data_IF_616701049498
#
_entry.id   IF_616701049498
#
_cell.length_a   1.000
_cell.length_b   1.000
_cell.length_c   1.000
_cell.angle_alpha   90.00
_cell.angle_beta   90.00
_cell.angle_gamma   90.00
#
_symmetry.space_group_name_H-M   'P 1'
#
loop_
_entity.id
_entity.type
_entity.pdbx_description
1 polymer ?
#
# COMPACT_ATOMS: atom_id res chain seq x y z
N UNK A 1 -23.00 9.75 -58.06
CA UNK A 1 -22.94 8.61 -56.86
C UNK A 1 -22.08 9.32 -56.15
N UNK A 2 -22.42 10.02 -54.77
CA UNK A 2 -21.43 10.57 -53.84
C UNK A 2 -21.62 9.47 -52.59
N UNK A 3 -20.69 8.47 -52.06
CA UNK A 3 -20.70 7.88 -51.27
C UNK A 3 -19.74 8.87 -50.05
N UNK A 4 -20.62 9.40 -49.13
CA UNK A 4 -19.53 9.79 -48.33
C UNK A 4 -18.56 8.77 -47.69
N UNK A 5 -17.54 8.86 -47.12
CA UNK A 5 -16.73 8.13 -46.40
C UNK A 5 -17.66 8.32 -44.66
N UNK A 6 -17.57 6.84 -44.64
CA UNK A 6 -18.65 6.43 -43.09
C UNK A 6 -17.04 6.25 -42.46
N UNK A 7 -16.51 7.21 -41.82
CA UNK A 7 -15.50 7.00 -40.74
C UNK A 7 -16.51 6.74 -39.35
N UNK A 8 -15.71 5.09 -38.87
CA UNK A 8 -16.62 4.80 -37.93
C UNK A 8 -16.22 5.94 -36.37
N UNK A 9 -17.03 6.21 -35.71
CA UNK A 9 -16.66 7.15 -34.98
C UNK A 9 -16.20 6.25 -33.89
N UNK A 10 -15.39 6.70 -33.37
CA UNK A 10 -14.97 6.11 -31.59
C UNK A 10 -15.28 6.62 -31.00
N UNK A 11 -16.82 5.40 -30.90
CA UNK A 11 -17.23 5.21 -29.20
C UNK A 11 -16.31 5.72 -28.04
N UNK A 12 -16.43 6.63 -27.12
CA UNK A 12 -15.80 6.10 -26.15
C UNK A 12 -16.19 4.80 -24.98
N UNK A 13 -15.05 4.32 -25.01
CA UNK A 13 -14.93 2.98 -24.26
C UNK A 13 -15.34 3.15 -22.96
N UNK A 14 -16.46 2.63 -22.51
CA UNK A 14 -16.83 2.53 -20.96
C UNK A 14 -16.13 1.58 -20.39
N UNK A 15 -15.16 2.18 -19.88
CA UNK A 15 -14.48 0.78 -19.11
C UNK A 15 -15.18 0.25 -17.86
N UNK A 16 -15.57 -1.09 -18.39
CA UNK A 16 -16.83 -1.61 -18.31
C UNK A 16 -16.24 -2.05 -16.31
N UNK A 17 -16.71 -2.09 -16.10
CA UNK A 17 -16.20 -3.02 -13.92
C UNK A 17 -16.19 -4.67 -14.64
N UNK A 18 -14.99 -4.94 -14.75
CA UNK A 18 -14.74 -6.29 -15.36
C UNK A 18 -14.80 -6.73 -13.90
N UNK A 19 -15.39 -7.94 -13.75
CA UNK A 19 -14.93 -8.99 -12.54
C UNK A 19 -14.33 -10.23 -13.02
N UNK A 20 -13.01 -9.73 -11.87
CA UNK A 20 -11.74 -10.60 -12.46
C UNK A 20 -11.69 -11.89 -11.42
N UNK A 21 -11.77 -13.18 -12.13
CA UNK A 21 -11.72 -14.18 -12.03
C UNK A 21 -10.70 -14.73 -10.81
N UNK A 22 -10.98 -16.01 -9.68
CA UNK A 22 -10.14 -15.93 -9.23
C UNK A 22 -8.74 -16.91 -9.70
N UNK A 23 -8.41 -17.15 -10.54
CA UNK A 23 -7.94 -17.91 -11.69
C UNK A 23 -6.86 -16.98 -12.16
N UNK A 24 -7.43 -15.25 -11.85
CA UNK A 24 -6.50 -14.55 -12.01
C UNK A 24 -5.95 -13.95 -11.19
N UNK A 25 -5.83 -14.28 -10.20
CA UNK A 25 -5.22 -13.81 -8.55
C UNK A 25 -3.84 -14.66 -8.54
N UNK A 26 -2.71 -13.82 -8.58
CA UNK A 26 -1.52 -14.54 -8.29
C UNK A 26 -1.27 -14.14 -6.56
N UNK A 27 -1.59 -15.10 -5.80
CA UNK A 27 -1.62 -15.02 -4.46
C UNK A 27 -0.24 -15.07 -3.69
N UNK A 28 0.63 -15.68 -4.82
CA UNK A 28 2.40 -15.39 -4.40
C UNK A 28 2.78 -14.34 -4.50
N UNK A 29 2.51 -13.49 -5.96
CA UNK A 29 2.77 -12.14 -6.08
C UNK A 29 2.42 -11.33 -5.27
N UNK A 30 1.46 -11.75 -4.70
CA UNK A 30 0.67 -10.27 -3.38
C UNK A 30 1.11 -10.76 -2.21
N UNK A 31 1.60 -11.75 -2.13
CA UNK A 31 2.02 -12.38 -0.66
C UNK A 31 3.68 -11.76 -0.85
N UNK A 32 4.22 -12.02 -2.14
CA UNK A 32 5.47 -11.04 -2.00
C UNK A 32 5.43 -9.27 -1.96
N UNK A 33 4.42 -8.71 -2.31
CA UNK A 33 4.17 -7.47 -1.88
C UNK A 33 4.29 -7.10 -0.92
N UNK A 34 2.69 -8.16 0.30
CA UNK A 34 2.76 -7.61 1.22
C UNK A 34 4.07 -7.50 2.42
N UNK A 35 4.63 -9.11 2.15
CA UNK A 35 5.88 -9.43 2.43
C UNK A 35 6.97 -8.51 2.63
N UNK A 36 7.45 -7.97 1.50
CA UNK A 36 7.89 -6.89 1.26
C UNK A 36 7.76 -5.57 1.75
N UNK A 37 6.52 -5.11 2.14
CA UNK A 37 6.06 -3.85 2.19
C UNK A 37 6.19 -4.22 3.89
N UNK A 38 5.68 -5.47 4.58
CA UNK A 38 5.98 -5.23 5.98
C UNK A 38 7.52 -5.21 6.72
N UNK A 39 8.71 -6.02 5.70
CA UNK A 39 9.50 -5.87 5.97
C UNK A 39 10.22 -4.34 5.69
N UNK A 40 10.12 -3.53 4.86
CA UNK A 40 10.14 -1.92 4.91
C UNK A 40 9.69 -1.30 6.36
N UNK A 41 8.20 -1.57 6.83
CA UNK A 41 7.81 -1.04 7.88
C UNK A 41 8.52 -1.46 9.49
N UNK A 42 8.61 -2.74 9.65
CA UNK A 42 9.88 -3.36 10.56
C UNK A 42 10.92 -2.54 10.65
N UNK A 43 11.71 -2.33 9.30
CA UNK A 43 12.83 -1.65 8.80
C UNK A 43 12.90 -0.55 9.32
N UNK A 44 12.00 0.24 8.91
CA UNK A 44 11.76 2.06 9.44
C UNK A 44 11.14 2.02 10.78
N UNK A 45 10.76 0.73 11.18
CA UNK A 45 10.39 1.19 12.58
C UNK A 45 11.47 0.50 13.60
N UNK A 46 12.42 0.14 13.40
CA UNK A 46 13.63 -0.42 14.01
C UNK A 46 14.27 1.23 13.87
N UNK A 47 14.49 1.02 12.89
CA UNK A 47 15.07 2.76 12.38
C UNK A 47 15.02 3.84 13.51
N UNK A 48 13.57 4.11 13.33
CA UNK A 48 13.15 4.90 14.23
C UNK A 48 13.20 5.15 15.29
N UNK A 49 13.03 3.48 16.20
CA UNK A 49 13.62 3.50 17.68
C UNK A 49 15.36 3.67 17.66
N UNK A 50 15.80 3.09 16.68
CA UNK A 50 17.24 3.71 17.05
C UNK A 50 17.74 5.37 17.13
N UNK A 51 17.00 6.46 16.12
CA UNK A 51 16.82 7.37 16.30
C UNK A 51 16.35 8.20 17.29
N UNK A 52 15.66 7.80 18.05
CA UNK A 52 14.46 8.32 19.55
C UNK A 52 15.83 7.37 20.75
N UNK A 53 16.06 6.20 20.65
CA UNK A 53 16.25 5.70 22.01
C UNK A 53 17.86 5.63 21.95
N UNK A 54 18.71 5.50 20.96
CA UNK A 54 19.93 5.44 20.61
C UNK A 54 21.02 6.94 20.99
N UNK A 55 21.00 6.85 22.10
CA UNK A 55 21.84 8.12 22.85
C UNK A 55 21.15 9.22 23.73
N UNK A 56 19.73 8.62 23.65
CA UNK A 56 19.16 9.64 24.41
C UNK A 56 18.39 8.60 25.77
N UNK A 57 18.28 8.98 26.99
CA UNK A 57 17.26 8.23 27.36
C UNK A 57 15.52 7.79 27.51
N UNK A 58 15.27 6.73 27.81
CA UNK A 58 13.71 6.71 27.52
C UNK A 58 12.89 8.16 27.81
N UNK A 59 12.95 8.74 27.45
CA UNK A 59 11.70 9.81 27.58
C UNK A 59 9.99 9.02 27.39
N UNK A 60 9.74 8.36 28.22
CA UNK A 60 8.73 7.38 28.95
C UNK A 60 7.80 8.77 29.54
N UNK A 61 7.35 9.52 29.14
CA UNK A 61 5.87 10.01 29.79
C UNK A 61 5.08 8.99 30.69
N UNK A 62 5.51 7.79 30.37
CA UNK A 62 4.03 6.38 31.02
C UNK A 62 4.62 6.15 32.32
N UNK A 63 5.65 6.07 32.89
CA UNK A 63 5.87 5.46 34.34
C UNK A 63 5.78 6.46 35.22
N UNK A 64 5.53 7.52 35.15
CA UNK A 64 5.80 8.58 36.51
C UNK A 64 4.08 9.14 37.02
N UNK A 65 3.58 8.14 36.02
CA UNK A 65 1.87 8.46 36.71
C UNK A 65 1.48 7.26 37.10
N UNK A 66 2.23 6.08 37.03
CA UNK A 66 1.59 5.00 37.42
C UNK A 66 2.33 4.64 38.92
N UNK A 67 3.11 5.34 39.53
CA UNK A 67 3.77 5.15 40.39
C UNK A 67 3.28 6.08 41.93
N UNK A 68 2.47 7.13 41.84
CA UNK A 68 1.64 7.65 43.05
C UNK A 68 0.51 7.03 43.47
N UNK A 69 0.23 5.68 43.59
CA UNK A 69 -0.66 5.57 44.70
C UNK A 69 0.26 4.61 45.84
#
# INVERSE_FOLDING_TARGET
MSQATEEPVSEPRAEGIREIGHDEFDPVGTLALIGLYFLILIGLWFFMYFVEFLGNDPTVVGTAVVTLA
#
